data_IF_043123840248
#
_entry.id   IF_043123840248
#
_cell.length_a   1.000
_cell.length_b   1.000
_cell.length_c   1.000
_cell.angle_alpha   90.00
_cell.angle_beta   90.00
_cell.angle_gamma   90.00
#
_symmetry.space_group_name_H-M   'P 1'
#
loop_
_entity.id
_entity.type
_entity.pdbx_description
1 polymer ?
#
# COMPACT_ATOMS: atom_id res chain seq x y z
N UNK A 1 -0.94 -3.31 -22.62
CA UNK A 1 0.25 -4.08 -21.37
C UNK A 1 -0.35 -4.83 -20.85
N UNK A 2 0.54 -6.18 -20.58
CA UNK A 2 0.04 -7.05 -19.57
C UNK A 2 -0.40 -5.94 -18.00
N UNK A 3 -0.96 -6.98 -17.95
CA UNK A 3 -1.95 -6.12 -16.50
C UNK A 3 -0.68 -6.17 -15.45
N UNK A 4 -0.18 -5.69 -13.90
CA UNK A 4 0.38 -5.25 -13.77
C UNK A 4 0.31 -6.88 -12.10
N UNK A 5 1.53 -7.46 -11.63
CA UNK A 5 1.20 -8.79 -10.97
C UNK A 5 0.40 -8.37 -9.56
N UNK A 6 0.46 -7.06 -9.40
CA UNK A 6 -0.26 -6.72 -8.26
C UNK A 6 -2.10 -6.42 -8.14
N UNK A 7 -2.42 -5.92 -9.90
CA UNK A 7 -3.49 -5.78 -10.37
C UNK A 7 -4.91 -6.83 -9.51
N UNK A 8 -4.32 -8.24 -9.16
CA UNK A 8 -5.61 -9.08 -8.70
C UNK A 8 -5.95 -8.42 -7.64
N UNK A 9 -5.08 -8.12 -6.89
CA UNK A 9 -5.17 -7.34 -5.69
C UNK A 9 -5.64 -6.15 -5.70
N UNK A 10 -5.46 -4.93 -6.24
CA UNK A 10 -6.08 -3.80 -6.42
C UNK A 10 -7.39 -3.35 -7.16
N UNK A 11 -7.26 -4.36 -8.15
CA UNK A 11 -8.27 -3.72 -8.72
C UNK A 11 -10.36 -3.96 -8.40
N UNK A 12 -10.15 -4.55 -7.66
CA UNK A 12 -11.40 -4.65 -6.75
C UNK A 12 -11.00 -3.74 -5.76
N UNK A 13 -10.37 -3.24 -5.51
CA UNK A 13 -10.35 -2.26 -4.76
C UNK A 13 -10.75 -0.67 -5.30
N UNK A 14 -10.23 -0.66 -6.67
CA UNK A 14 -10.56 0.55 -7.29
C UNK A 14 -11.92 0.54 -8.14
N UNK A 15 -12.20 -0.66 -8.88
CA UNK A 15 -13.50 -0.80 -9.23
C UNK A 15 -14.73 -0.36 -8.17
N UNK A 16 -14.20 -0.98 -7.02
CA UNK A 16 -15.28 -0.64 -5.68
C UNK A 16 -15.28 0.72 -5.28
N UNK A 17 -14.58 1.88 -5.45
CA UNK A 17 -14.43 2.94 -5.60
C UNK A 17 -13.34 3.41 -3.75
N UNK A 18 -12.54 2.27 -3.43
CA UNK A 18 -12.22 2.40 -2.20
C UNK A 18 -11.09 3.47 -2.20
N UNK A 19 -10.93 4.51 -1.26
CA UNK A 19 -10.07 4.99 -1.44
C UNK A 19 -8.73 4.84 -0.32
N UNK A 20 -7.85 4.40 -1.07
CA UNK A 20 -6.71 4.11 -0.60
C UNK A 20 -5.22 4.67 -1.40
N UNK A 21 -3.68 4.85 -0.36
CA UNK A 21 -3.23 5.03 -1.09
C UNK A 21 -2.00 4.09 -0.88
N UNK A 22 -1.08 3.33 -2.04
CA UNK A 22 -0.42 2.29 -2.11
C UNK A 22 0.96 2.83 -1.63
N UNK A 23 1.34 2.03 -0.44
CA UNK A 23 2.73 2.57 0.23
C UNK A 23 3.45 1.34 0.47
N UNK A 24 4.89 1.42 0.95
CA UNK A 24 5.76 0.30 1.10
C UNK A 24 6.50 -0.12 0.03
N UNK A 25 6.61 -1.38 0.06
CA UNK A 25 7.84 -2.14 -1.62
C UNK A 25 6.99 -1.61 -2.48
N UNK A 26 6.16 -1.72 -2.50
CA UNK A 26 4.85 -1.39 -3.97
C UNK A 26 5.27 -0.78 -4.52
N UNK A 27 5.02 0.96 -3.46
CA UNK A 27 5.37 2.09 -3.89
C UNK A 27 6.93 2.60 -4.40
N UNK A 28 7.56 1.84 -3.91
CA UNK A 28 8.74 2.11 -4.20
C UNK A 28 9.40 1.47 -6.10
N UNK A 29 8.99 0.37 -6.23
CA UNK A 29 8.55 -0.29 -7.31
C UNK A 29 8.28 0.73 -8.32
N UNK A 30 7.07 1.23 -7.89
CA UNK A 30 6.02 1.94 -8.83
C UNK A 30 6.69 3.23 -9.23
N UNK A 31 7.51 3.44 -8.37
CA UNK A 31 8.46 4.96 -8.59
C UNK A 31 9.99 4.35 -9.30
N UNK A 32 10.39 3.18 -9.50
CA UNK A 32 11.48 2.93 -10.50
C UNK A 32 12.18 2.23 -9.44
N UNK A 33 12.08 2.16 -8.39
CA UNK A 33 13.17 1.40 -7.45
C UNK A 33 12.86 -0.27 -8.22
N UNK A 34 15.22 -0.38 -8.13
CA UNK A 34 14.78 -2.12 -8.28
C UNK A 34 14.89 -3.15 -7.50
N UNK A 35 13.52 -3.08 -7.16
CA UNK A 35 13.66 -3.93 -5.34
C UNK A 35 12.29 -4.95 -5.81
N UNK A 36 12.23 -6.13 -4.74
CA UNK A 36 11.14 -7.06 -5.63
C UNK A 36 10.45 -6.87 -3.88
N UNK A 37 9.34 -7.50 -4.12
CA UNK A 37 8.07 -6.91 -3.23
C UNK A 37 7.22 -8.14 -3.50
N UNK A 38 6.18 -8.80 -2.47
CA UNK A 38 5.51 -9.45 -2.80
C UNK A 38 3.69 -8.99 -2.23
N UNK A 39 4.44 -8.22 -1.32
CA UNK A 39 3.37 -7.65 -0.32
C UNK A 39 3.22 -6.05 -0.83
N UNK A 40 1.45 -6.13 -1.02
CA UNK A 40 0.73 -4.92 -1.39
C UNK A 40 0.40 -4.04 0.30
N UNK A 41 1.05 -3.04 0.37
CA UNK A 41 0.66 -2.69 2.00
C UNK A 41 -0.33 -1.02 0.93
N UNK A 42 -1.37 -0.87 1.59
CA UNK A 42 -2.06 0.64 1.34
C UNK A 42 -2.75 0.89 2.26
N UNK A 43 -2.63 2.09 2.61
CA UNK A 43 -3.08 2.82 3.86
C UNK A 43 -4.36 3.68 3.35
N UNK A 44 -5.21 3.11 3.74
CA UNK A 44 -6.84 3.39 3.60
C UNK A 44 -7.39 4.55 4.20
N UNK A 45 -8.17 5.56 3.64
CA UNK A 45 -9.80 6.45 4.29
C UNK A 45 -10.15 5.50 5.22
N UNK A 46 -10.39 6.21 6.78
CA UNK A 46 -10.91 5.77 7.54
C UNK A 46 -12.49 6.47 7.60
N UNK A 47 -13.15 7.14 6.95
CA UNK A 47 -13.87 7.61 6.24
C UNK A 47 -15.01 6.26 6.21
N UNK A 48 -16.49 6.02 7.13
CA UNK A 48 -17.39 5.13 7.48
C UNK A 48 -17.90 4.73 6.43
N UNK A 49 -18.09 5.31 5.12
CA UNK A 49 -18.39 4.46 3.82
C UNK A 49 -16.99 3.70 3.19
N UNK A 50 -15.93 4.30 3.62
CA UNK A 50 -15.00 3.76 2.72
C UNK A 50 -14.80 2.25 3.29
N UNK A 51 -15.25 2.46 4.98
CA UNK A 51 -14.55 1.38 5.93
C UNK A 51 -15.32 -0.23 5.23
N UNK A 52 -17.19 0.49 4.85
CA UNK A 52 -17.51 -0.48 4.48
C UNK A 52 -17.52 -0.79 2.72
N UNK A 53 -17.06 0.09 1.96
CA UNK A 53 -16.58 -0.48 1.18
C UNK A 53 -15.29 -1.61 1.11
N UNK A 54 -14.24 -1.00 1.85
CA UNK A 54 -13.40 -2.22 2.24
C UNK A 54 -13.52 -3.33 2.61
N UNK A 55 -14.25 -3.45 4.15
CA UNK A 55 -14.91 -4.86 4.17
C UNK A 55 -15.42 -5.71 3.23
N UNK A 56 -16.25 -5.25 2.50
CA UNK A 56 -17.07 -5.70 1.50
C UNK A 56 -15.71 -6.67 0.32
N UNK A 57 -15.12 -5.77 0.16
CA UNK A 57 -13.79 -6.50 -1.21
C UNK A 57 -13.08 -7.28 0.07
N UNK A 58 -12.49 -6.80 0.92
CA UNK A 58 -11.47 -7.77 2.01
C UNK A 58 -12.65 -9.41 1.66
N UNK A 59 -13.53 -9.22 2.15
CA UNK A 59 -14.72 -10.53 2.36
C UNK A 59 -14.81 -11.39 0.86
N UNK A 60 -14.95 -10.41 -0.21
CA UNK A 60 -14.67 -11.11 -1.56
C UNK A 60 -13.63 -11.76 -2.27
N UNK A 61 -12.76 -11.20 -1.69
CA UNK A 61 -11.04 -11.23 -1.70
C UNK A 61 -10.35 -12.46 -0.47
N UNK A 62 -11.78 -12.81 0.34
CA UNK A 62 -11.32 -14.14 1.29
C UNK A 62 -10.32 -13.49 2.11
N UNK A 63 -9.96 -12.71 2.40
CA UNK A 63 -9.10 -11.93 3.15
C UNK A 63 -9.08 -12.36 4.50
N UNK A 64 -8.21 -13.51 5.26
CA UNK A 64 -8.02 -13.53 6.41
C UNK A 64 -6.77 -13.04 7.33
N UNK A 65 -6.01 -13.14 8.44
CA UNK A 65 -5.14 -12.70 9.05
C UNK A 65 -4.45 -13.64 8.77
N UNK A 66 -2.99 -13.24 8.42
CA UNK A 66 -1.67 -13.53 7.76
C UNK A 66 -1.03 -14.37 9.36
N UNK A 67 -1.24 -13.54 10.32
CA UNK A 67 -1.09 -14.83 11.65
C UNK A 67 -1.99 -15.88 12.06
N UNK A 68 -1.49 -17.03 11.97
CA UNK A 68 -1.98 -17.89 12.13
C UNK A 68 -3.60 -17.92 10.89
N UNK A 69 -3.19 -18.51 10.23
CA UNK A 69 -3.99 -17.89 9.00
C UNK A 69 -5.05 -19.35 8.63
N UNK A 70 -4.69 -20.81 9.66
CA UNK A 70 -5.61 -21.93 10.05
C UNK A 70 -6.95 -21.34 10.81
N UNK A 71 -6.69 -20.43 11.90
CA UNK A 71 -8.13 -19.76 12.36
C UNK A 71 -9.02 -19.25 11.53
N UNK A 72 -8.62 -18.79 10.15
CA UNK A 72 -9.21 -18.14 9.50
C UNK A 72 -9.98 -16.63 10.39
N UNK A 73 -9.50 -15.99 10.73
CA UNK A 73 -9.92 -14.83 11.34
C UNK A 73 -9.94 -13.47 10.37
N UNK A 74 -11.14 -13.02 10.32
CA UNK A 74 -11.70 -11.58 9.29
C UNK A 74 -11.27 -10.74 9.86
N UNK A 75 -11.12 -9.69 9.01
CA UNK A 75 -11.02 -8.60 9.34
C UNK A 75 -12.37 -7.91 9.59
N UNK A 76 -12.58 -7.20 11.31
CA UNK A 76 -13.88 -6.40 11.20
C UNK A 76 -13.75 -4.53 11.29
N UNK A 77 -14.51 -3.90 11.25
CA UNK A 77 -14.85 -2.75 11.23
C UNK A 77 -13.73 -1.87 12.52
N UNK A 78 -14.04 -2.03 13.14
CA UNK A 78 -13.50 -1.86 14.50
C UNK A 78 -11.47 -2.14 14.26
N UNK A 79 -10.82 -2.76 13.83
CA UNK A 79 -10.09 -3.03 13.28
C UNK A 79 -9.32 -1.66 12.41
N UNK A 80 -10.19 -1.29 11.31
CA UNK A 80 -10.03 -0.59 10.31
C UNK A 80 -10.36 0.42 10.74
N UNK A 81 -10.79 1.09 11.97
CA UNK A 81 -10.85 2.35 12.32
C UNK A 81 -10.03 3.01 13.48
N UNK A 82 -9.07 1.88 13.40
CA UNK A 82 -7.60 2.15 14.81
C UNK A 82 -6.96 3.02 14.35
N UNK A 83 -5.94 2.39 14.92
CA UNK A 83 -4.21 2.79 13.96
C UNK A 83 -3.51 1.60 13.99
N UNK A 84 -4.10 0.70 13.52
CA UNK A 84 -2.89 -0.59 13.87
C UNK A 84 -2.98 -0.65 12.23
N UNK A 85 -2.14 -2.22 12.16
CA UNK A 85 -1.84 -2.84 10.38
C UNK A 85 -2.45 -4.03 10.48
N UNK A 86 -3.25 -4.60 10.00
CA UNK A 86 -3.81 -5.46 9.69
C UNK A 86 -3.08 -6.21 8.75
N UNK A 87 -2.49 -7.44 8.87
CA UNK A 87 -1.19 -8.20 7.98
C UNK A 87 -2.43 -9.22 7.29
N UNK A 88 -2.41 -9.05 6.16
CA UNK A 88 -3.56 -9.92 5.52
C UNK A 88 -3.55 -11.03 4.61
N UNK A 89 -3.79 -12.25 4.15
CA UNK A 89 -3.46 -13.34 3.17
C UNK A 89 -5.29 -13.19 2.55
N UNK A 90 -4.55 -12.85 0.79
CA UNK A 90 -6.23 -13.08 0.31
C UNK A 90 -5.72 -14.74 -1.26
N UNK A 91 -6.88 -14.78 -1.38
CA UNK A 91 -6.72 -15.37 -2.64
C UNK A 91 -5.48 -15.22 -3.34
N UNK A 92 -5.45 -14.24 -3.60
CA UNK A 92 -4.26 -13.48 -4.54
C UNK A 92 -2.66 -13.22 -4.12
N UNK A 93 -2.64 -13.40 -2.94
CA UNK A 93 -1.83 -13.11 -2.39
C UNK A 93 -1.71 -12.33 -1.20
N UNK A 94 -0.61 -11.83 -0.58
CA UNK A 94 -0.63 -11.32 0.81
C UNK A 94 -1.07 -9.49 0.73
N UNK A 95 -2.13 -9.08 1.74
CA UNK A 95 -2.76 -7.62 1.69
C UNK A 95 -2.08 -6.74 2.43
N UNK A 96 -1.76 -5.90 3.01
CA UNK A 96 -1.39 -5.45 4.24
C UNK A 96 -1.99 -3.84 4.25
N UNK A 97 -3.18 -4.21 4.90
CA UNK A 97 -4.50 -2.76 5.42
C UNK A 97 -3.68 -1.85 6.40
N UNK A 98 -2.94 -0.38 5.68
CA UNK A 98 -2.71 0.22 7.30
C UNK A 98 -3.49 1.26 7.71
N UNK A 99 -3.81 1.38 8.79
CA UNK A 99 -4.78 2.30 9.44
C UNK A 99 -3.69 3.95 8.95
N UNK A 100 -2.53 3.55 9.94
CA UNK A 100 -1.81 4.76 9.28
C UNK A 100 -0.01 3.86 9.12
N UNK A 101 0.78 4.74 9.12
CA UNK A 101 2.11 4.53 8.71
C UNK A 101 3.10 5.55 9.65
N UNK A 102 4.22 5.01 10.07
CA UNK A 102 5.67 5.91 10.48
C UNK A 102 4.98 7.02 11.67
N UNK A 103 4.88 7.93 12.02
CA UNK A 103 4.43 8.56 13.67
C UNK A 103 2.83 8.76 12.94
N UNK A 104 2.05 7.96 13.02
CA UNK A 104 0.90 7.94 13.05
C UNK A 104 0.21 8.56 11.67
N UNK A 105 1.01 8.65 10.61
CA UNK A 105 0.39 9.58 9.33
C UNK A 105 -0.89 8.52 8.92
N UNK A 106 -1.84 9.25 8.68
CA UNK A 106 -2.85 8.88 8.57
C UNK A 106 -3.38 9.22 6.70
N UNK A 107 -4.20 8.78 6.22
CA UNK A 107 -4.64 8.49 4.87
C UNK A 107 -4.26 10.33 4.16
N UNK A 108 -5.37 10.99 5.20
CA UNK A 108 -5.47 12.63 5.05
C UNK A 108 -4.53 13.14 4.98
N UNK A 109 -3.29 12.33 5.98
CA UNK A 109 -1.75 13.14 5.70
C UNK A 109 -0.77 12.87 4.68
N UNK A 110 -0.88 11.75 3.86
CA UNK A 110 -0.33 11.27 2.77
C UNK A 110 -0.75 11.73 1.47
N UNK A 111 -2.03 12.38 1.41
CA UNK A 111 -2.87 12.45 0.40
C UNK A 111 -1.77 13.52 -0.64
N UNK A 112 -1.38 14.77 -0.01
CA UNK A 112 -0.67 15.64 -0.68
C UNK A 112 0.75 15.06 -0.92
N UNK A 113 1.17 13.84 -0.74
CA UNK A 113 2.42 13.68 -0.64
C UNK A 113 2.22 12.35 -2.33
N UNK A 114 1.13 11.91 -2.59
CA UNK A 114 0.88 10.94 -3.17
C UNK A 114 0.57 11.37 -4.76
N UNK A 115 0.59 10.52 -6.03
CA UNK A 115 0.09 11.04 -7.20
C UNK A 115 -0.90 9.44 -7.67
N UNK A 116 -1.49 9.91 -9.21
CA UNK A 116 -1.97 9.00 -9.41
C UNK A 116 -0.52 8.52 -10.46
N UNK A 117 -1.31 7.00 -10.78
CA UNK A 117 -0.45 5.98 -11.82
C UNK A 117 -1.28 5.27 -12.69
N UNK A 118 -1.03 5.21 -13.56
CA UNK A 118 -1.38 3.99 -14.37
C UNK A 118 -0.99 2.92 -14.18
N UNK A 119 -1.48 1.83 -13.68
CA UNK A 119 -0.13 0.62 -13.41
C UNK A 119 -0.46 -0.43 -14.37
N UNK A 120 -1.10 -0.66 -15.85
CA UNK A 120 -0.88 -1.44 -16.92
C UNK A 120 -3.13 -1.98 -16.67
N UNK A 121 -3.59 -2.55 -17.86
CA UNK A 121 -4.61 -2.81 -17.82
C UNK A 121 -5.75 -1.44 -17.82
N UNK A 122 -5.68 -0.63 -17.74
CA UNK A 122 -6.41 0.75 -17.26
C UNK A 122 -6.57 1.15 -16.00
N UNK A 123 -5.81 0.36 -15.31
CA UNK A 123 -5.60 0.65 -13.62
C UNK A 123 -5.12 1.66 -12.91
N UNK A 124 -5.74 2.36 -12.53
CA UNK A 124 -5.05 3.83 -12.19
C UNK A 124 -5.54 3.54 -10.34
N UNK A 125 -4.07 3.94 -9.68
CA UNK A 125 -4.05 4.16 -8.31
C UNK A 125 -2.81 4.99 -8.09
N UNK A 126 -3.19 5.63 -6.52
CA UNK A 126 -2.61 6.78 -5.97
C UNK A 126 -1.49 5.86 -5.18
N UNK A 127 -0.41 6.43 -5.42
CA UNK A 127 0.82 5.65 -4.91
C UNK A 127 1.31 6.97 -4.31
N UNK A 128 2.29 6.72 -2.95
CA UNK A 128 2.99 7.50 -2.29
C UNK A 128 4.18 8.00 -2.90
N UNK A 129 4.78 9.07 -3.26
CA UNK A 129 6.18 9.71 -3.73
C UNK A 129 7.17 8.91 -2.50
N UNK A 130 7.92 9.13 -3.45
CA UNK A 130 9.19 8.58 -3.18
C UNK A 130 10.17 9.05 -2.35
N UNK A 131 9.72 10.52 -2.43
CA UNK A 131 10.36 11.43 -1.26
C UNK A 131 10.24 11.19 0.05
N UNK A 132 8.57 10.62 -0.03
CA UNK A 132 7.74 10.83 1.39
C UNK A 132 8.19 9.16 1.85
N UNK A 133 8.27 8.36 1.30
CA UNK A 133 8.50 6.60 1.46
C UNK A 133 10.39 7.16 2.07
N UNK A 134 11.20 8.05 0.97
CA UNK A 134 12.37 7.76 1.99
C UNK A 134 12.23 8.60 3.27
N UNK A 135 11.32 9.83 3.59
CA UNK A 135 11.60 10.31 4.94
C UNK A 135 11.00 9.56 5.88
N UNK A 136 10.12 8.91 5.91
CA UNK A 136 9.62 7.92 6.82
C UNK A 136 10.13 6.75 7.26
N UNK A 137 11.31 5.97 5.86
CA UNK A 137 11.95 5.09 6.04
C UNK A 137 13.29 5.27 7.37
N UNK A 138 13.95 6.58 7.11
CA UNK A 138 14.67 7.33 7.71
C UNK A 138 14.31 7.81 9.21
N UNK A 139 13.31 7.76 9.38
CA UNK A 139 12.32 8.23 10.84
C UNK A 139 12.42 7.42 11.91
N UNK A 140 11.96 6.52 11.54
CA UNK A 140 11.01 5.44 11.79
C UNK A 140 11.39 3.92 11.58
N UNK A 141 12.02 3.05 10.27
CA UNK A 141 12.10 2.16 10.03
C UNK A 141 13.68 1.35 10.70
N UNK A 142 13.10 -0.13 10.33
CA UNK A 142 14.16 -0.90 11.17
C UNK A 142 15.61 -1.13 10.42
N UNK A 143 16.26 -2.07 10.83
CA UNK A 143 17.27 -2.62 9.44
C UNK A 143 17.16 -2.96 8.55
N UNK A 144 15.67 -3.49 8.36
CA UNK A 144 15.56 -4.05 6.49
C UNK A 144 14.83 -2.46 5.61
N UNK A 145 14.47 -1.41 6.63
CA UNK A 145 14.46 -0.27 5.83
C UNK A 145 15.60 0.57 5.10
N UNK A 146 16.47 0.11 6.37
CA UNK A 146 18.13 1.19 6.33
C UNK A 146 18.70 0.42 5.35
N UNK A 147 18.54 -0.87 4.83
CA UNK A 147 19.49 -2.06 3.92
C UNK A 147 19.00 -1.26 2.56
N UNK A 148 17.46 -0.74 2.40
CA UNK A 148 17.00 -0.43 1.08
C UNK A 148 16.92 0.99 1.16
N UNK A 149 17.11 1.81 1.96
CA UNK A 149 17.52 3.55 1.74
C UNK A 149 18.44 3.86 0.61
N UNK A 150 19.69 3.61 0.89
CA UNK A 150 20.87 3.57 -0.37
C UNK A 150 20.12 3.50 -2.29
N UNK A 151 19.54 2.47 -1.97
CA UNK A 151 18.87 1.88 -3.18
C UNK A 151 17.55 3.68 -3.78
N UNK A 152 16.71 3.30 -3.05
CA UNK A 152 15.91 4.34 -2.84
C UNK A 152 16.22 5.98 -3.41
N UNK A 153 17.08 6.14 -2.52
CA UNK A 153 17.72 7.38 -2.88
C UNK A 153 18.43 7.86 -4.21
N UNK A 154 19.38 6.50 -4.36
CA UNK A 154 19.58 6.44 -5.83
C UNK A 154 18.72 6.34 -7.03
N UNK A 155 17.35 6.08 -6.78
CA UNK A 155 16.10 6.35 -7.81
C UNK A 155 15.78 6.97 -7.62
N UNK A 156 15.63 8.12 -6.58
CA UNK A 156 15.23 9.51 -6.33
C UNK A 156 15.81 10.50 -7.38
N UNK A 157 17.84 10.27 -7.21
CA UNK A 157 18.48 11.13 -7.54
C UNK A 157 18.39 11.20 -9.35
N UNK A 158 18.36 9.78 -9.40
CA UNK A 158 17.85 9.24 -11.36
C UNK A 158 16.81 9.95 -11.58
N UNK A 159 15.63 10.11 -10.70
CA UNK A 159 14.65 10.48 -11.34
C UNK A 159 14.47 12.39 -11.77
N UNK A 160 15.18 12.89 -10.55
CA UNK A 160 15.85 14.23 -10.59
C UNK A 160 16.10 14.81 -11.64
N UNK A 161 17.29 13.82 -12.39
CA UNK A 161 18.15 13.91 -13.24
C UNK A 161 17.51 14.01 -14.98
N UNK A 162 16.24 13.27 -14.79
CA UNK A 162 15.78 13.14 -15.82
C UNK A 162 14.53 13.80 -16.00
N UNK A 163 14.32 14.84 -14.70
CA UNK A 163 13.23 15.60 -15.10
C UNK A 163 11.80 15.16 -14.44
N UNK A 164 12.18 14.41 -13.86
CA UNK A 164 10.69 13.44 -13.80
C UNK A 164 10.15 13.74 -11.65
#
# INVERSE_FOLDING_TARGET
>A
MPENRFASRLRPLCESGVDFILVGGVAAVLNGAPTNTFDVDIVHSRDTNNIERLLAILESLDAVSRIQPERRLKPAASHLMGSGHLNLITRYGPLDVLCTIGDNLAYEDLLPHSHEMDIGGGLRVRVLDLETLIAIKERVGGEKDRAVLPILRRTLEEKRKLGQ
#
